data_IF_557996184016
#
_entry.id   IF_557996184016
#
_cell.length_a   1.000
_cell.length_b   1.000
_cell.length_c   1.000
_cell.angle_alpha   90.00
_cell.angle_beta   90.00
_cell.angle_gamma   90.00
#
_symmetry.space_group_name_H-M   'P 1'
#
loop_
_entity.id
_entity.type
_entity.pdbx_description
1 polymer ?
#
# COMPACT_ATOMS: atom_id res chain seq x y z
N UNK A 1 -10.07 16.76 -41.72
CA UNK A 1 -9.02 16.31 -41.32
C UNK A 1 -8.16 17.24 -40.36
N UNK A 2 -8.46 17.20 -38.83
CA UNK A 2 -7.81 18.17 -37.98
C UNK A 2 -6.89 17.19 -36.98
N UNK A 3 -5.60 17.70 -37.29
CA UNK A 3 -4.56 16.51 -36.73
C UNK A 3 -5.21 17.11 -35.02
N UNK A 4 -5.23 16.06 -34.38
CA UNK A 4 -5.22 16.20 -33.46
C UNK A 4 -3.64 15.69 -32.87
N UNK A 5 -2.48 16.42 -33.03
CA UNK A 5 -1.22 16.63 -32.74
C UNK A 5 -1.17 17.75 -31.25
N UNK A 6 -2.23 17.65 -30.42
CA UNK A 6 -2.13 18.12 -29.04
C UNK A 6 -0.96 17.34 -28.00
N UNK A 7 0.00 17.57 -28.37
CA UNK A 7 0.74 17.03 -27.35
C UNK A 7 0.48 17.51 -26.11
N UNK A 8 0.19 16.56 -25.02
CA UNK A 8 -0.38 16.62 -23.67
C UNK A 8 0.75 17.14 -23.15
N UNK A 9 1.92 16.92 -23.21
CA UNK A 9 3.11 17.10 -23.02
C UNK A 9 3.74 18.57 -22.95
N UNK A 10 3.24 19.43 -24.09
CA UNK A 10 3.36 20.47 -24.28
C UNK A 10 2.84 22.13 -23.20
N UNK A 11 1.20 21.30 -23.36
CA UNK A 11 0.90 22.30 -22.43
C UNK A 11 1.23 21.90 -21.16
N UNK A 12 1.65 20.76 -20.49
CA UNK A 12 2.03 21.18 -18.95
C UNK A 12 2.88 21.72 -18.98
N UNK A 13 3.81 21.85 -19.81
CA UNK A 13 5.49 22.30 -19.68
C UNK A 13 5.27 23.84 -19.52
N UNK A 14 4.26 24.65 -20.06
CA UNK A 14 3.41 26.18 -20.09
C UNK A 14 3.02 26.33 -19.08
N UNK A 15 2.75 25.54 -18.13
CA UNK A 15 2.19 25.91 -16.23
C UNK A 15 3.07 25.26 -15.65
N UNK A 16 3.65 24.83 -15.44
CA UNK A 16 5.13 24.49 -14.46
C UNK A 16 6.18 25.52 -14.65
N UNK A 17 6.21 26.41 -13.86
CA UNK A 17 7.01 26.90 -13.16
C UNK A 17 8.33 26.48 -12.88
N UNK A 18 9.24 26.67 -11.54
CA UNK A 18 10.30 25.83 -11.39
C UNK A 18 9.77 24.89 -10.02
N UNK A 19 8.90 24.33 -9.95
CA UNK A 19 8.22 23.40 -9.05
C UNK A 19 8.95 22.02 -9.59
N UNK A 20 9.96 21.69 -8.77
CA UNK A 20 10.27 20.20 -8.95
C UNK A 20 9.13 19.06 -9.08
N UNK A 21 9.18 18.48 -10.45
CA UNK A 21 7.99 17.13 -9.82
C UNK A 21 7.99 16.16 -9.00
N UNK A 22 6.60 16.37 -8.41
CA UNK A 22 6.37 15.34 -7.41
C UNK A 22 6.58 13.65 -8.28
N UNK A 23 7.61 12.90 -7.01
CA UNK A 23 7.83 11.58 -7.76
C UNK A 23 7.59 10.43 -6.33
N UNK A 24 6.96 10.09 -6.53
CA UNK A 24 6.27 8.96 -4.86
C UNK A 24 7.53 8.13 -4.69
N UNK A 25 7.81 7.92 -5.83
CA UNK A 25 9.03 6.67 -5.90
C UNK A 25 10.55 7.50 -6.15
N UNK A 26 10.71 8.56 -5.25
CA UNK A 26 12.19 9.09 -5.39
C UNK A 26 13.15 7.94 -4.17
N UNK A 27 14.08 8.16 -4.58
CA UNK A 27 15.48 6.83 -4.23
C UNK A 27 15.11 7.26 -3.14
N UNK A 28 15.67 8.39 -2.14
CA UNK A 28 16.11 8.95 -0.97
C UNK A 28 14.66 9.21 0.08
N UNK A 29 13.52 9.41 -0.86
CA UNK A 29 12.47 9.12 0.23
C UNK A 29 11.63 7.68 0.30
N UNK A 30 12.26 6.77 -0.54
CA UNK A 30 12.15 5.46 -0.24
C UNK A 30 12.82 5.20 0.36
N UNK A 31 13.82 5.48 0.70
CA UNK A 31 15.18 4.52 1.82
C UNK A 31 14.63 5.39 2.76
N UNK A 32 14.63 6.88 2.93
CA UNK A 32 14.28 7.28 4.47
C UNK A 32 12.79 6.87 5.40
N UNK A 33 11.69 6.53 4.71
CA UNK A 33 10.34 5.97 4.53
C UNK A 33 10.72 4.44 5.14
N UNK A 34 11.37 3.73 4.67
CA UNK A 34 11.50 2.33 4.99
C UNK A 34 12.75 2.28 6.15
N UNK A 35 13.56 2.59 5.98
CA UNK A 35 14.52 2.99 7.39
C UNK A 35 13.45 3.60 8.82
N UNK A 36 12.76 4.05 8.21
CA UNK A 36 12.03 4.81 9.62
C UNK A 36 10.97 3.76 10.13
N UNK A 37 9.95 3.16 9.02
CA UNK A 37 9.37 2.39 9.36
C UNK A 37 9.97 0.73 10.07
N UNK A 38 11.12 0.55 9.73
CA UNK A 38 11.81 -0.36 10.27
C UNK A 38 12.56 -0.14 11.69
N UNK A 39 12.51 1.09 12.03
CA UNK A 39 13.04 1.19 13.16
C UNK A 39 12.12 1.56 14.25
N UNK A 40 10.52 1.56 13.94
CA UNK A 40 9.45 2.14 14.31
C UNK A 40 9.16 0.67 14.84
N UNK A 41 9.51 -0.89 13.62
CA UNK A 41 8.82 -1.93 14.12
C UNK A 41 10.21 -2.79 15.29
N UNK A 42 11.21 -2.33 15.19
CA UNK A 42 11.99 -2.60 16.08
C UNK A 42 11.80 -2.32 17.36
N UNK A 43 11.39 -0.94 17.71
CA UNK A 43 10.83 -0.58 18.53
C UNK A 43 9.97 -0.87 19.19
N UNK A 44 8.70 -1.38 18.07
CA UNK A 44 7.57 -2.12 19.00
C UNK A 44 7.79 -3.05 19.58
N UNK A 45 8.28 -4.32 18.65
CA UNK A 45 8.63 -5.68 19.22
C UNK A 45 9.42 -5.84 20.72
N UNK A 46 10.47 -4.30 20.79
CA UNK A 46 10.79 -4.78 22.19
C UNK A 46 9.49 -3.82 23.25
N UNK A 47 9.21 -3.07 23.13
CA UNK A 47 7.87 -2.17 23.81
C UNK A 47 7.04 -2.82 24.13
N UNK A 48 6.33 -3.99 22.99
CA UNK A 48 4.83 -4.30 22.85
C UNK A 48 4.61 -5.36 24.32
N UNK A 49 5.21 -6.01 24.74
CA UNK A 49 5.12 -6.89 26.04
C UNK A 49 4.62 -5.74 27.07
N UNK A 50 5.43 -4.33 27.14
CA UNK A 50 4.78 -3.38 28.29
C UNK A 50 3.55 -2.66 27.85
N UNK A 51 2.94 -2.99 27.07
CA UNK A 51 1.68 -2.45 26.52
C UNK A 51 0.87 -3.26 26.90
N UNK A 52 -0.61 -2.53 26.83
CA UNK A 52 -1.09 -3.25 27.71
C UNK A 52 -2.45 -4.13 26.29
N UNK A 53 -2.51 -5.31 26.61
CA UNK A 53 -2.81 -6.51 25.17
C UNK A 53 -4.13 -5.80 24.53
N UNK A 54 -5.34 -5.43 25.42
CA UNK A 54 -6.70 -4.35 25.11
C UNK A 54 -6.16 -3.19 25.54
N UNK A 55 -7.05 -2.15 24.81
CA UNK A 55 -6.94 -0.94 24.37
C UNK A 55 -8.00 -0.67 25.39
N UNK A 56 -7.59 0.79 26.46
CA UNK A 56 -9.02 1.38 27.13
C UNK A 56 -9.34 2.77 26.44
N UNK A 57 -9.83 2.29 25.15
CA UNK A 57 -10.39 3.06 24.06
C UNK A 57 -11.81 2.76 24.16
N UNK A 58 -12.36 4.07 23.73
CA UNK A 58 -14.08 3.72 23.20
C UNK A 58 -14.37 4.23 21.97
N UNK A 59 -15.22 3.44 21.51
CA UNK A 59 -15.95 3.67 20.00
C UNK A 59 -15.31 5.38 19.79
N UNK A 60 -14.89 5.65 18.09
CA UNK A 60 -14.90 6.79 17.72
C UNK A 60 -13.75 7.41 18.05
N UNK A 61 -12.77 7.43 19.25
CA UNK A 61 -11.75 7.75 19.57
C UNK A 61 -10.60 8.59 18.82
N UNK A 62 -10.59 7.69 17.75
CA UNK A 62 -9.57 7.74 16.76
C UNK A 62 -10.35 9.16 16.07
N UNK A 63 -11.25 9.27 15.62
CA UNK A 63 -12.13 10.47 14.99
C UNK A 63 -11.54 11.75 15.79
N UNK A 64 -11.77 11.74 16.63
CA UNK A 64 -11.80 12.95 17.61
C UNK A 64 -9.88 13.30 17.63
N UNK A 65 -9.13 12.29 17.44
CA UNK A 65 -7.46 12.94 17.20
C UNK A 65 -7.07 13.14 16.06
N UNK A 66 -7.54 12.80 15.05
CA UNK A 66 -7.25 12.89 13.36
C UNK A 66 -8.36 14.01 13.29
N UNK A 67 -7.49 14.99 12.02
CA UNK A 67 -8.42 16.16 11.06
C UNK A 67 -9.63 15.19 10.70
N UNK A 68 -10.73 16.09 10.99
CA UNK A 68 -11.69 15.39 10.18
C UNK A 68 -11.95 15.67 8.76
N UNK A 69 -10.90 16.15 7.95
CA UNK A 69 -11.07 16.03 6.40
C UNK A 69 -9.63 15.47 6.31
N UNK A 70 -9.07 15.09 5.05
CA UNK A 70 -7.91 15.04 4.26
C UNK A 70 -6.76 16.33 4.50
N UNK A 71 -5.79 16.59 4.69
CA UNK A 71 -4.79 17.51 4.24
C UNK A 71 -4.85 18.29 2.71
N UNK A 72 -5.35 19.71 2.83
CA UNK A 72 -4.87 19.99 1.29
C UNK A 72 -3.61 20.47 0.70
N UNK A 73 -2.54 19.98 1.40
CA UNK A 73 -0.64 19.82 1.53
C UNK A 73 -0.51 18.37 2.19
N UNK A 74 1.00 18.63 1.33
CA UNK A 74 1.95 17.63 1.89
C UNK A 74 2.50 17.90 3.47
N UNK A 75 2.46 16.73 3.97
CA UNK A 75 3.37 16.81 5.16
C UNK A 75 4.50 15.75 5.03
N UNK A 76 5.14 16.30 6.16
CA UNK A 76 6.89 15.33 6.20
C UNK A 76 6.30 13.83 6.45
N UNK A 77 7.14 12.72 6.86
CA UNK A 77 6.45 11.59 7.05
C UNK A 77 6.44 11.49 8.04
N UNK A 78 7.69 12.04 8.95
CA UNK A 78 7.99 12.20 10.55
C UNK A 78 6.40 12.68 10.76
N UNK A 79 5.73 13.19 10.81
CA UNK A 79 4.51 13.59 11.13
C UNK A 79 2.99 12.49 11.03
N UNK A 80 3.23 11.63 9.89
CA UNK A 80 2.13 10.50 9.61
C UNK A 80 2.99 9.09 10.89
N UNK A 81 4.28 9.17 10.85
CA UNK A 81 5.15 8.10 12.32
C UNK A 81 4.58 8.93 13.67
N UNK A 82 4.52 9.99 13.93
CA UNK A 82 4.11 10.55 15.17
C UNK A 82 2.62 10.08 15.70
N UNK A 83 1.87 10.35 14.26
CA UNK A 83 0.45 10.32 14.68
C UNK A 83 -0.06 9.04 14.90
N UNK A 84 0.96 7.61 14.42
CA UNK A 84 0.62 6.54 14.09
C UNK A 84 1.04 5.97 15.62
N UNK A 85 1.65 6.65 16.33
CA UNK A 85 2.73 6.56 17.48
C UNK A 85 1.24 6.90 18.56
N UNK A 86 1.40 8.09 18.42
CA UNK A 86 0.57 8.79 20.14
C UNK A 86 -1.47 8.21 19.49
N UNK A 87 -1.85 8.23 18.06
CA UNK A 87 -3.14 8.26 18.06
C UNK A 87 -3.61 6.82 17.64
N UNK A 88 -2.93 5.83 17.12
CA UNK A 88 -2.59 4.58 16.41
C UNK A 88 -2.58 3.28 17.49
N UNK A 89 -1.28 3.60 17.77
CA UNK A 89 -0.69 2.78 18.29
C UNK A 89 -1.62 1.98 20.18
N UNK A 90 -1.68 3.44 20.93
CA UNK A 90 -2.44 3.18 21.91
C UNK A 90 -4.31 2.78 21.95
N UNK A 91 -4.48 2.46 20.79
CA UNK A 91 -5.77 2.46 20.41
C UNK A 91 -5.95 0.83 20.29
N UNK A 92 -4.60 0.07 19.70
CA UNK A 92 -4.52 -1.18 19.22
C UNK A 92 -4.77 -2.54 20.17
N UNK A 93 -4.87 -3.59 19.60
CA UNK A 93 -5.26 -4.59 20.43
C UNK A 93 -4.05 -5.39 19.66
N UNK A 94 -2.86 -5.76 21.15
CA UNK A 94 -1.60 -6.30 20.67
C UNK A 94 -1.47 -7.69 20.27
N UNK A 95 -1.89 -8.25 19.24
CA UNK A 95 -1.53 -9.24 18.54
C UNK A 95 -0.46 -10.18 18.87
N UNK A 96 0.50 -9.27 19.11
CA UNK A 96 2.03 -9.45 18.69
C UNK A 96 2.40 -9.47 20.20
N UNK A 97 1.71 -9.22 21.55
CA UNK A 97 2.34 -9.38 22.83
C UNK A 97 2.45 -10.66 23.27
N UNK A 98 3.33 -10.81 23.80
CA UNK A 98 3.70 -12.67 24.44
C UNK A 98 2.74 -12.79 25.84
N UNK A 99 1.70 -11.62 26.10
CA UNK A 99 0.48 -11.99 26.91
C UNK A 99 -0.58 -11.42 25.73
N UNK A 100 -1.12 -12.09 24.81
CA UNK A 100 -2.50 -12.25 23.99
C UNK A 100 -2.38 -13.77 23.78
N UNK A 101 -3.33 -14.06 24.53
CA UNK A 101 -4.08 -15.85 24.98
C UNK A 101 -5.33 -16.11 24.21
N UNK A 102 -6.27 -14.95 23.65
CA UNK A 102 -7.13 -14.97 22.57
C UNK A 102 -7.40 -15.30 21.43
N UNK A 103 -8.39 -16.35 21.09
CA UNK A 103 -8.54 -16.88 19.54
C UNK A 103 -7.15 -18.04 18.88
N UNK A 104 -6.81 -17.57 17.68
CA UNK A 104 -5.64 -18.26 17.49
C UNK A 104 -4.38 -17.40 17.37
N UNK A 105 -3.41 -17.39 17.26
CA UNK A 105 -2.35 -17.04 16.75
C UNK A 105 -1.77 -16.21 15.81
N UNK A 106 -1.89 -15.07 15.21
CA UNK A 106 -1.19 -14.68 13.99
C UNK A 106 0.37 -14.50 13.71
N UNK A 107 0.69 -15.82 13.89
CA UNK A 107 2.22 -16.50 13.99
C UNK A 107 2.79 -15.17 12.51
N UNK A 108 3.99 -14.76 13.09
CA UNK A 108 4.80 -14.56 12.23
C UNK A 108 6.21 -14.32 12.13
N UNK A 109 7.27 -13.83 10.97
CA UNK A 109 8.67 -14.06 11.56
C UNK A 109 9.09 -13.10 10.80
N UNK A 110 10.60 -12.80 10.94
CA UNK A 110 11.32 -11.61 10.06
C UNK A 110 11.52 -12.10 8.84
N UNK A 111 11.50 -13.29 8.05
CA UNK A 111 11.69 -13.69 7.02
C UNK A 111 10.44 -13.50 6.31
N UNK A 112 8.81 -13.38 6.12
CA UNK A 112 8.13 -13.38 6.29
C UNK A 112 7.63 -11.82 6.34
N UNK A 113 8.00 -10.98 7.12
CA UNK A 113 7.88 -9.45 6.90
C UNK A 113 8.82 -9.31 5.65
N UNK A 114 9.78 -9.33 5.68
CA UNK A 114 10.95 -9.09 4.42
C UNK A 114 10.35 -9.20 3.67
N UNK A 115 9.94 -10.33 3.12
CA UNK A 115 9.04 -10.88 2.22
C UNK A 115 8.10 -10.40 1.62
N UNK A 116 7.19 -10.07 2.48
CA UNK A 116 6.23 -8.90 2.53
C UNK A 116 6.29 -7.38 1.85
N UNK A 117 7.83 -6.85 2.29
CA UNK A 117 8.32 -5.26 2.03
C UNK A 117 8.53 -5.69 0.96
N UNK A 118 9.42 -6.56 -0.17
CA UNK A 118 9.87 -6.95 -1.10
C UNK A 118 8.53 -7.01 -2.43
N UNK A 119 8.15 -7.69 -2.10
CA UNK A 119 6.40 -8.29 -2.62
C UNK A 119 6.15 -7.00 -2.81
N UNK A 120 5.77 -6.05 -1.66
CA UNK A 120 4.94 -4.95 -1.78
C UNK A 120 5.35 -3.92 -2.67
N UNK A 121 7.05 -3.85 -2.83
CA UNK A 121 7.86 -3.44 -3.28
C UNK A 121 8.13 -3.23 -5.02
N UNK A 122 7.67 -4.64 -4.91
CA UNK A 122 7.93 -4.68 -6.47
C UNK A 122 6.64 -4.95 -7.08
N UNK A 123 5.26 -4.57 -6.40
CA UNK A 123 4.05 -4.65 -7.24
C UNK A 123 3.63 -5.24 -8.28
N UNK A 124 4.27 -6.50 -8.75
CA UNK A 124 3.96 -6.88 -9.51
C UNK A 124 2.39 -7.99 -9.61
N UNK A 125 1.65 -7.72 -10.47
CA UNK A 125 0.74 -8.62 -11.05
C UNK A 125 0.77 -9.47 -12.12
N UNK A 126 0.75 -10.74 -11.45
CA UNK A 126 1.19 -11.76 -12.93
C UNK A 126 0.01 -12.18 -13.69
N UNK A 127 0.23 -11.62 -15.09
CA UNK A 127 -0.23 -11.70 -16.62
C UNK A 127 -0.95 -13.05 -16.61
N UNK A 128 -0.45 -14.36 -16.23
CA UNK A 128 -0.39 -15.95 -16.85
C UNK A 128 -2.01 -16.08 -17.38
N UNK A 129 -3.16 -15.25 -16.19
CA UNK A 129 -4.39 -15.33 -16.55
C UNK A 129 -5.21 -14.65 -17.76
N UNK A 130 -4.44 -13.54 -18.45
CA UNK A 130 -4.24 -13.52 -19.70
C UNK A 130 -4.26 -13.96 -20.56
N UNK A 131 -3.19 -14.94 -20.53
CA UNK A 131 -2.70 -15.90 -21.89
C UNK A 131 -3.56 -16.95 -21.74
N UNK A 132 -3.76 -17.70 -20.49
CA UNK A 132 -5.09 -18.07 -20.61
C UNK A 132 -6.13 -18.23 -21.28
N UNK A 133 -6.70 -17.00 -20.79
CA UNK A 133 -8.24 -16.45 -21.31
C UNK A 133 -8.02 -16.55 -22.80
N UNK A 134 -6.78 -15.42 -23.51
CA UNK A 134 -6.46 -15.41 -24.75
C UNK A 134 -6.64 -17.31 -25.51
N UNK A 135 -5.87 -18.31 -25.30
CA UNK A 135 -5.97 -19.26 -25.35
C UNK A 135 -7.18 -19.81 -25.38
N UNK A 136 -7.80 -19.78 -24.46
CA UNK A 136 -9.65 -20.18 -24.20
C UNK A 136 -10.24 -19.53 -25.20
N UNK A 137 -10.21 -18.38 -25.50
CA UNK A 137 -11.27 -17.31 -26.65
C UNK A 137 -10.91 -17.67 -28.10
N UNK A 138 -9.58 -18.17 -28.38
CA UNK A 138 -8.73 -18.50 -29.64
C UNK A 138 -9.53 -20.04 -29.79
N UNK A 139 -9.34 -20.73 -28.85
CA UNK A 139 -9.94 -22.54 -29.41
C UNK A 139 -11.62 -22.08 -29.34
N UNK A 140 -12.07 -21.71 -28.42
CA UNK A 140 -13.90 -21.33 -28.63
C UNK A 140 -14.20 -20.68 -29.99
N UNK A 141 -13.64 -19.68 -30.06
CA UNK A 141 -13.52 -18.97 -31.53
C UNK A 141 -13.01 -20.32 -32.90
N UNK A 142 -12.17 -20.84 -32.93
CA UNK A 142 -12.15 -21.91 -33.67
C UNK A 142 -13.08 -22.99 -33.64
N UNK A 143 -13.18 -23.92 -32.55
CA UNK A 143 -14.14 -24.53 -33.06
C UNK A 143 -15.64 -24.20 -33.39
N UNK A 144 -16.17 -22.80 -33.24
CA UNK A 144 -17.00 -22.30 -33.74
C UNK A 144 -17.71 -21.95 -34.94
N UNK A 145 -16.09 -22.00 -35.61
CA UNK A 145 -16.12 -21.52 -36.97
C UNK A 145 -15.84 -22.69 -37.76
N UNK A 146 -15.38 -24.15 -37.49
CA UNK A 146 -15.40 -25.75 -37.74
C UNK A 146 -16.74 -25.81 -37.73
N UNK A 147 -17.83 -25.34 -37.15
CA UNK A 147 -19.08 -26.35 -36.72
C UNK A 147 -19.91 -25.52 -37.81
N UNK A 148 -19.83 -24.14 -38.24
CA UNK A 148 -20.29 -23.61 -39.10
C UNK A 148 -20.23 -23.87 -41.20
N UNK A 149 -19.15 -24.62 -41.38
CA UNK A 149 -18.77 -25.16 -42.60
C UNK A 149 -19.44 -26.48 -43.28
N UNK A 150 -19.75 -27.11 -42.13
CA UNK A 150 -20.93 -28.46 -42.21
C UNK A 150 -22.19 -28.31 -42.64
N UNK A 151 -22.66 -27.49 -43.55
CA UNK A 151 -24.05 -26.65 -43.86
C UNK A 151 -23.89 -26.63 -45.54
#
# INVERSE_FOLDING_TARGET
MGSLDANPAAAYAAFAGDVEPFRPLDADDVRSYLHKAVDFVYDYYKSVESLPVLPGVEPGYLLRLLQSAPPSSSAPFDIAMKELREAVVPGMTHWASPNFFAFFPATNSAAAIAGELIASAMNTEERHVRSAWELIKKTTTEIVADAGEDK
#
